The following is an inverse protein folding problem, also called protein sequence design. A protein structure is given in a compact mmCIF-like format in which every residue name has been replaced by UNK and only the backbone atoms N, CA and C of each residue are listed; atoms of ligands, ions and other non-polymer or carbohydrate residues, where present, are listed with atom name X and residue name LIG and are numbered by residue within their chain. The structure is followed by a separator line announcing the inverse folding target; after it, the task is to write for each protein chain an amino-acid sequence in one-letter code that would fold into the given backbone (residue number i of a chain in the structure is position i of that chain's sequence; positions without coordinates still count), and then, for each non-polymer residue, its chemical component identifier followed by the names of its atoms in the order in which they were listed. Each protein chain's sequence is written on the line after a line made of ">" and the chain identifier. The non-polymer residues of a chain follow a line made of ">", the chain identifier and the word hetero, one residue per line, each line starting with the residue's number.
data_IF_753472313802
#
_entry.id   IF_753472313802
#
_cell.length_a   1.000
_cell.length_b   1.000
_cell.length_c   1.000
_cell.angle_alpha   90.00
_cell.angle_beta   90.00
_cell.angle_gamma   90.00
#
_symmetry.space_group_name_H-M   'P 1'
#
loop_
_entity.id
_entity.type
_entity.pdbx_description
1 polymer ?
#
# COMPACT_ATOMS: atom_id res chain seq x y z
N UNK A 1 -11.33 25.04 -3.86
CA UNK A 1 -10.11 24.18 -4.25
C UNK A 1 -10.48 23.78 -2.96
N UNK A 2 -10.32 22.07 -2.41
CA UNK A 2 -10.57 21.40 -0.97
C UNK A 2 -9.03 21.81 -0.02
N UNK A 3 -9.87 22.54 0.97
CA UNK A 3 -7.94 22.48 1.93
C UNK A 3 -7.87 21.54 2.90
N UNK A 4 -6.67 21.51 3.42
CA UNK A 4 -6.51 20.24 4.37
C UNK A 4 -5.20 20.51 5.43
N UNK A 5 -5.20 20.58 6.60
CA UNK A 5 -4.38 20.56 7.53
C UNK A 5 -2.98 19.76 7.35
N UNK A 6 -3.05 18.49 6.88
CA UNK A 6 -2.21 17.82 6.22
C UNK A 6 -2.72 17.04 5.02
N UNK A 7 -1.19 17.09 3.59
CA UNK A 7 -1.56 16.26 3.18
C UNK A 7 -0.23 15.30 3.28
N UNK A 8 -0.37 13.77 2.78
CA UNK A 8 0.80 12.92 2.46
C UNK A 8 0.48 12.48 1.25
N UNK A 9 1.80 12.26 0.53
CA UNK A 9 2.08 12.16 -1.07
C UNK A 9 2.44 10.90 -0.77
N UNK A 10 2.18 9.94 -1.32
CA UNK A 10 2.30 8.25 -1.30
C UNK A 10 1.65 7.28 0.44
N UNK A 11 0.62 6.34 -0.58
CA UNK A 11 0.42 5.68 0.60
C UNK A 11 0.89 4.06 0.47
N UNK A 12 2.15 3.86 0.40
CA UNK A 12 3.14 3.16 1.13
C UNK A 12 3.47 2.83 2.58
N UNK A 13 3.99 1.93 3.62
CA UNK A 13 3.85 2.18 4.76
C UNK A 13 4.31 3.46 5.22
N UNK A 14 5.23 4.17 5.16
CA UNK A 14 5.70 5.56 5.72
C UNK A 14 4.32 6.45 5.46
N UNK A 15 3.88 6.04 4.45
CA UNK A 15 2.40 7.46 4.22
C UNK A 15 1.36 6.79 4.42
N UNK A 16 0.52 5.59 4.48
CA UNK A 16 -0.40 5.16 5.03
C UNK A 16 -0.67 5.77 6.85
N UNK A 17 0.75 4.95 7.16
CA UNK A 17 0.76 5.26 8.86
C UNK A 17 0.72 7.03 9.37
N UNK A 18 1.63 7.63 8.41
CA UNK A 18 1.09 9.05 8.71
C UNK A 18 0.01 9.57 8.55
N UNK A 19 -0.96 9.39 7.64
CA UNK A 19 -1.90 9.90 6.72
C UNK A 19 -2.76 9.80 8.42
N UNK A 20 -3.17 8.24 8.62
CA UNK A 20 -3.82 7.76 9.47
C UNK A 20 -3.68 8.23 10.80
N UNK A 21 -2.27 8.54 11.29
CA UNK A 21 -1.88 9.00 12.74
C UNK A 21 -2.55 10.59 12.93
N UNK A 22 -2.01 11.68 11.58
CA UNK A 22 -2.62 12.75 11.43
C UNK A 22 -4.09 12.58 11.73
N UNK A 23 -4.73 12.17 11.36
CA UNK A 23 -5.80 11.99 11.26
C UNK A 23 -6.61 11.40 12.63
N UNK A 24 -5.92 10.83 13.54
CA UNK A 24 -6.24 10.37 15.03
C UNK A 24 -5.82 11.94 15.35
N UNK A 25 -4.93 12.69 15.46
CA UNK A 25 -4.80 14.04 16.00
C UNK A 25 -5.35 14.79 16.03
N UNK A 26 -6.15 14.67 14.77
CA UNK A 26 -7.67 15.96 14.35
C UNK A 26 -7.56 16.20 13.65
N UNK A 27 -6.50 16.10 12.90
CA UNK A 27 -6.05 16.87 11.71
C UNK A 27 -6.87 16.38 10.52
N UNK A 28 -7.44 17.38 10.01
CA UNK A 28 -7.87 17.26 8.29
C UNK A 28 -7.31 16.69 7.73
N UNK A 29 -7.10 15.29 6.94
CA UNK A 29 -6.20 14.62 6.52
C UNK A 29 -6.55 13.68 4.77
N UNK A 30 -5.64 14.47 3.92
CA UNK A 30 -5.57 13.25 2.27
C UNK A 30 -4.32 12.82 2.36
N UNK A 31 -4.34 11.71 1.45
CA UNK A 31 -3.47 11.01 1.10
C UNK A 31 -3.91 11.04 -0.17
N UNK A 32 -2.43 11.47 -1.12
CA UNK A 32 -2.85 11.07 -2.45
C UNK A 32 -1.66 9.90 -3.25
N UNK A 33 -1.51 8.84 -3.84
CA UNK A 33 -1.50 7.91 -4.27
C UNK A 33 -2.18 7.48 -5.54
N UNK A 34 -0.73 7.26 -6.28
CA UNK A 34 -0.83 6.61 -8.08
C UNK A 34 -0.80 5.25 -8.39
N UNK A 35 -0.76 4.85 -6.91
CA UNK A 35 -0.47 3.43 -7.12
C UNK A 35 -1.94 2.42 -7.36
N UNK A 36 -1.56 1.50 -8.56
CA UNK A 36 -2.76 0.66 -9.03
C UNK A 36 -2.40 -0.98 -8.75
N UNK A 37 -3.79 -1.40 -9.13
CA UNK A 37 -3.44 -3.43 -8.82
C UNK A 37 -2.75 -3.92 -9.02
N UNK A 38 -3.06 -5.35 -9.28
CA UNK A 38 -2.52 -6.03 -10.36
C UNK A 38 -2.60 -5.52 -11.60
N UNK A 39 -4.02 -5.72 -11.81
CA UNK A 39 -4.75 -5.46 -13.11
C UNK A 39 -4.30 -4.24 -13.87
N UNK A 40 -4.05 -3.09 -12.85
CA UNK A 40 -3.83 -1.98 -13.50
C UNK A 40 -5.59 -1.03 -13.29
N UNK A 41 -6.25 -1.35 -13.30
CA UNK A 41 -7.89 -1.00 -13.25
C UNK A 41 -8.26 -0.39 -12.15
N UNK A 42 -7.44 -0.97 -10.85
CA UNK A 42 -8.20 0.42 -9.73
C UNK A 42 -7.04 0.75 -8.67
N UNK A 43 -7.56 1.44 -7.79
CA UNK A 43 -6.04 2.64 -6.76
C UNK A 43 -5.85 0.94 -5.89
N UNK A 44 -4.88 1.10 -5.61
CA UNK A 44 -3.88 -0.15 -4.88
C UNK A 44 -3.71 0.77 -3.48
N UNK A 45 -3.85 1.06 -2.67
CA UNK A 45 -2.97 1.61 -0.88
C UNK A 45 -2.15 0.75 -0.79
N UNK A 46 -1.28 0.84 0.11
CA UNK A 46 -0.27 -0.05 0.47
C UNK A 46 1.16 0.05 0.28
N UNK A 47 1.19 0.64 -1.22
CA UNK A 47 2.74 0.76 -1.65
C UNK A 47 3.67 0.07 -1.97
N UNK A 48 4.36 -0.38 -2.35
CA UNK A 48 5.56 -1.79 -2.73
C UNK A 48 5.39 -2.62 -2.24
N UNK A 49 5.49 -2.18 -0.61
CA UNK A 49 5.73 -3.48 0.32
C UNK A 49 4.24 -4.42 0.46
N UNK A 50 3.15 -3.58 0.27
CA UNK A 50 1.98 -4.41 0.78
C UNK A 50 1.62 -5.18 -0.81
N UNK A 51 1.85 -4.54 -2.24
CA UNK A 51 1.49 -4.95 -3.22
C UNK A 51 2.54 -6.10 -3.91
N UNK A 52 3.68 -6.17 -3.96
CA UNK A 52 4.88 -6.18 -4.62
C UNK A 52 6.28 -6.23 -3.96
N UNK A 53 6.07 -5.94 -2.70
CA UNK A 53 7.48 -6.48 -1.90
C UNK A 53 7.33 -7.24 -0.62
N UNK A 54 7.48 -6.57 0.49
CA UNK A 54 7.14 -7.40 1.81
C UNK A 54 6.14 -8.17 2.10
N UNK A 55 5.07 -8.14 1.72
CA UNK A 55 3.80 -9.01 1.85
C UNK A 55 3.62 -10.31 1.28
N UNK A 56 3.89 -9.95 -0.37
CA UNK A 56 3.96 -11.44 -1.29
C UNK A 56 5.17 -12.30 -1.02
N UNK A 57 6.01 -11.45 -1.07
CA UNK A 57 7.54 -12.43 -1.01
C UNK A 57 7.63 -13.26 0.20
N UNK A 58 6.64 -12.55 1.45
CA UNK A 58 7.18 -13.29 2.93
C UNK A 58 5.54 -14.61 2.71
N UNK A 59 4.74 -14.02 2.13
CA UNK A 59 3.37 -15.32 2.05
C UNK A 59 4.11 -16.48 1.01
N UNK A 60 4.64 -15.98 0.22
CA UNK A 60 5.48 -17.10 -0.99
C UNK A 60 6.22 -17.90 0.04
N UNK A 61 7.18 -17.33 0.72
CA UNK A 61 8.20 -18.28 1.41
C UNK A 61 7.93 -18.92 2.70
N UNK A 62 6.54 -18.34 3.08
CA UNK A 62 6.26 -19.09 4.23
C UNK A 62 5.89 -20.58 3.15
N UNK A 63 4.84 -20.53 1.97
CA UNK A 63 4.27 -21.67 1.61
C UNK A 63 5.73 -22.84 1.65
N UNK A 64 6.50 -22.02 0.81
CA UNK A 64 7.74 -22.87 0.77
C UNK A 64 8.93 -23.94 1.76
N UNK A 65 8.53 -22.57 2.79
CA UNK A 65 9.04 -23.59 3.74
C UNK A 65 8.16 -24.75 4.52
N UNK A 66 7.00 -24.58 4.67
CA UNK A 66 6.57 -25.62 4.56
C UNK A 66 6.64 -26.71 4.03
N UNK A 67 6.58 -26.64 2.53
CA UNK A 67 6.75 -27.71 2.19
C UNK A 67 8.23 -28.32 2.23
N UNK A 68 9.12 -27.33 2.41
CA UNK A 68 10.47 -28.27 2.69
C UNK A 68 10.42 -28.78 3.69
N UNK A 69 9.72 -28.37 5.04
CA UNK A 69 9.41 -28.69 6.55
C UNK A 69 8.91 -29.77 6.52
N UNK A 70 7.56 -30.31 5.20
CA UNK A 70 7.21 -31.26 5.51
C UNK A 70 7.89 -32.79 4.91
N UNK A 71 8.88 -32.03 3.37
CA UNK A 71 9.51 -33.18 3.29
C UNK A 71 10.99 -33.86 4.12
N UNK A 72 11.55 -32.79 4.79
CA UNK A 72 12.70 -33.15 5.50
C UNK A 72 12.77 -33.13 6.87
N UNK A 73 12.06 -32.58 7.75
CA UNK A 73 11.82 -31.31 9.03
C UNK A 73 10.79 -32.52 9.99
N UNK A 74 9.67 -32.84 9.34
CA UNK A 74 8.84 -33.50 10.40
C UNK A 74 8.64 -35.04 10.80
N UNK A 75 9.56 -35.63 10.30
CA UNK A 75 9.79 -36.96 10.95
C UNK A 75 10.77 -36.44 12.47
N UNK A 76 11.59 -35.50 12.53
CA UNK A 76 11.70 -35.57 13.64
C UNK A 76 11.04 -35.08 14.74
N UNK A 77 9.88 -34.47 14.60
CA UNK A 77 8.67 -34.29 15.46
C UNK A 77 7.92 -35.68 15.45
N UNK A 78 8.30 -36.81 14.73
CA UNK A 78 6.84 -37.76 14.81
C UNK A 78 6.00 -37.52 13.85
N UNK A 79 5.96 -36.58 12.96
CA UNK A 79 5.23 -37.01 12.02
C UNK A 79 5.79 -37.11 11.10
N UNK A 80 4.29 -37.93 10.11
CA UNK A 80 4.74 -38.87 9.21
C UNK A 80 3.46 -37.96 8.18
N UNK A 81 4.12 -37.60 7.22
CA UNK A 81 3.51 -37.11 5.84
C UNK A 81 3.47 -38.31 5.04
N UNK A 82 2.23 -38.11 4.50
CA UNK A 82 2.20 -38.95 2.82
C UNK A 82 2.86 -38.33 2.08
N UNK A 83 2.23 -38.75 0.33
CA UNK A 83 2.72 -38.48 -0.94
C UNK A 83 2.79 -36.42 -0.93
N UNK A 84 3.60 -35.99 -0.53
CA UNK A 84 3.21 -34.22 -0.34
C UNK A 84 3.31 -33.42 -1.81
N UNK A 85 2.42 -32.59 -2.55
CA UNK A 85 2.14 -32.16 -3.52
C UNK A 85 2.12 -30.97 -3.65
N UNK A 86 2.94 -30.09 -4.67
CA UNK A 86 2.73 -28.89 -4.86
C UNK A 86 2.09 -28.27 -5.97
N UNK A 87 0.96 -27.23 -5.72
CA UNK A 87 0.25 -26.72 -6.45
C UNK A 87 0.43 -25.48 -6.93
N UNK A 88 1.35 -24.82 -7.62
CA UNK A 88 1.52 -23.19 -7.92
C UNK A 88 0.45 -22.12 -7.90
N UNK A 89 0.27 -23.16 -8.74
CA UNK A 89 -1.70 -22.23 -8.77
C UNK A 89 -2.16 -21.66 -7.49
N UNK A 90 -2.23 -22.78 -6.48
CA UNK A 90 -2.64 -22.59 -5.42
C UNK A 90 -2.12 -21.39 -4.24
N UNK A 91 -0.79 -21.55 -4.71
CA UNK A 91 -0.15 -20.91 -3.58
C UNK A 91 0.40 -19.57 -4.44
N UNK A 92 -0.07 -18.44 -5.49
CA UNK A 92 -0.23 -17.79 -6.11
C UNK A 92 -1.65 -17.44 -5.71
N UNK A 93 -2.51 -17.98 -5.60
CA UNK A 93 -3.99 -17.89 -5.23
C UNK A 93 -4.10 -17.21 -3.88
N UNK A 94 -3.76 -17.67 -2.69
CA UNK A 94 -3.27 -17.57 -1.71
C UNK A 94 -2.30 -15.79 -1.30
N UNK A 95 -1.69 -16.11 -1.89
CA UNK A 95 -0.51 -15.02 -1.59
C UNK A 95 -1.13 -13.55 -2.37
N UNK A 96 -2.20 -13.42 -3.35
CA UNK A 96 -3.12 -12.60 -3.99
C UNK A 96 -4.13 -12.56 -3.15
N UNK A 97 -4.69 -13.17 -2.38
CA UNK A 97 -5.51 -13.59 -1.08
C UNK A 97 -4.97 -12.22 -0.03
N UNK A 98 -3.98 -12.29 0.44
CA UNK A 98 -3.16 -12.09 1.87
C UNK A 98 -2.99 -10.47 1.08
N UNK A 99 -2.76 -10.46 0.00
CA UNK A 99 -2.12 -9.04 -0.26
C UNK A 99 -3.53 -8.20 -0.41
N UNK A 100 -4.47 -8.90 -1.10
CA UNK A 100 -5.84 -8.23 -1.16
C UNK A 100 -6.62 -7.80 0.19
N UNK A 101 -6.40 -8.53 1.57
CA UNK A 101 -7.33 -8.33 2.29
C UNK A 101 -6.46 -7.38 3.12
N UNK A 102 -4.73 -7.39 3.35
CA UNK A 102 -4.36 -6.07 3.96
C UNK A 102 -4.18 -4.42 3.38
N UNK A 103 -4.53 -4.53 1.72
CA UNK A 103 -4.39 -3.61 1.11
C UNK A 103 -5.97 -2.84 1.18
N UNK A 104 -7.38 -3.93 1.45
CA UNK A 104 -8.38 -3.64 1.71
C UNK A 104 -8.65 -3.00 3.63
N UNK A 105 -7.50 -3.31 4.14
CA UNK A 105 -7.29 -3.06 5.30
C UNK A 105 -6.68 -1.72 5.78
N UNK A 106 -5.95 -1.64 4.83
CA UNK A 106 -5.31 -0.06 4.82
C UNK A 106 -6.76 1.11 4.18
N UNK A 107 -7.42 0.73 3.43
CA UNK A 107 -8.72 1.13 2.84
C UNK A 107 -9.56 1.45 3.95
N UNK A 108 -9.93 0.31 4.53
CA UNK A 108 -10.77 0.36 5.89
C UNK A 108 -10.34 1.42 6.85
N UNK A 109 -8.81 1.66 7.18
CA UNK A 109 -8.74 2.26 7.82
C UNK A 109 -8.22 3.94 7.91
N UNK A 110 -8.52 4.16 6.41
CA UNK A 110 -8.71 5.65 5.89
C UNK A 110 -10.05 5.76 6.01
N UNK A 111 -11.20 4.88 5.77
CA UNK A 111 -12.19 5.02 5.74
C UNK A 111 -12.61 5.62 7.28
N UNK A 112 -12.26 4.68 8.34
CA UNK A 112 -12.42 4.56 9.91
C UNK A 112 -12.28 6.02 10.54
N UNK A 113 -11.31 6.51 9.80
CA UNK A 113 -10.21 7.72 10.21
C UNK A 113 -10.23 9.02 9.59
N UNK A 114 -11.53 8.66 8.46
CA UNK A 114 -11.83 10.02 7.58
C UNK A 114 -10.35 10.59 7.11
N UNK A 115 -9.43 9.78 6.54
CA UNK A 115 -8.73 10.12 5.66
C UNK A 115 -9.11 10.03 4.07
N UNK A 116 -8.81 11.59 3.45
CA UNK A 116 -9.74 11.51 2.16
C UNK A 116 -8.08 10.98 1.57
N UNK A 117 -8.69 9.75 0.62
CA UNK A 117 -7.89 9.14 -0.21
C UNK A 117 -8.46 9.99 -2.03
N UNK A 118 -7.11 10.22 -2.33
CA UNK A 118 -6.90 10.99 -3.84
C UNK A 118 -6.25 9.74 -4.27
N UNK A 119 -6.40 9.31 -5.43
CA UNK A 119 -6.15 8.67 -6.34
C UNK A 119 -5.52 9.46 -7.60
N UNK A 120 -3.91 9.28 -8.03
CA UNK A 120 -3.10 10.39 -9.10
C UNK A 120 -1.56 10.81 -8.19
N UNK A 121 -0.98 11.50 -9.41
CA UNK A 121 0.29 11.57 -9.24
C UNK A 121 0.07 13.07 -8.47
N UNK A 122 0.54 12.94 -7.52
CA UNK A 122 0.98 14.90 -7.09
C UNK A 122 2.31 15.46 -7.19
N UNK A 123 2.11 16.69 -7.56
CA UNK A 123 3.07 17.36 -7.16
C UNK A 123 2.65 19.41 -6.88
N UNK A 124 3.98 19.62 -6.88
CA UNK A 124 3.88 21.06 -6.32
C UNK A 124 3.40 21.79 -7.30
N UNK A 125 2.28 22.59 -6.92
CA UNK A 125 1.27 23.77 -7.84
C UNK A 125 2.15 25.00 -7.72
N UNK A 126 2.56 25.27 -6.39
CA UNK A 126 2.91 26.58 -5.95
C UNK A 126 2.64 26.81 -4.07
N UNK A 127 2.47 27.93 -3.64
CA UNK A 127 2.15 28.39 -2.66
C UNK A 127 0.80 29.62 -2.73
N UNK A 128 -0.03 29.42 -1.70
CA UNK A 128 -1.12 30.53 -1.52
C UNK A 128 -1.30 31.14 -0.47
N UNK A 129 -0.59 31.75 0.14
CA UNK A 129 -0.26 32.43 1.51
C UNK A 129 0.86 31.30 2.22
N UNK A 130 0.24 30.65 3.57
CA UNK A 130 0.99 29.99 3.90
C UNK A 130 0.75 28.41 3.46
N UNK A 131 -0.45 28.13 2.79
CA UNK A 131 -1.00 26.87 2.00
C UNK A 131 0.44 26.46 0.64
N UNK A 132 0.36 25.40 0.86
CA UNK A 132 0.36 24.75 -0.36
C UNK A 132 -0.07 24.52 -0.96
N UNK A 133 0.05 24.44 -2.60
CA UNK A 133 -0.82 23.99 -3.37
C UNK A 133 -0.13 22.79 -4.32
N UNK A 134 -1.35 21.63 -4.61
CA UNK A 134 -0.68 20.41 -4.37
C UNK A 134 -1.17 19.94 -5.88
N UNK A 135 -1.15 19.99 -7.35
CA UNK A 135 -1.88 19.59 -8.35
C UNK A 135 -1.69 17.99 -8.34
N UNK A 136 -2.79 17.44 -8.43
CA UNK A 136 -3.43 15.77 -8.41
C UNK A 136 -3.99 15.84 -9.64
N UNK A 137 -3.15 15.04 -10.58
CA UNK A 137 -3.12 14.12 -11.99
C UNK A 137 -3.76 13.07 -11.77
N UNK A 138 -5.21 12.71 -12.39
CA UNK A 138 -5.29 12.03 -12.24
C UNK A 138 -5.73 11.14 -14.05
N UNK A 139 -4.83 10.25 -14.16
CA UNK A 139 -5.14 10.29 -15.92
C UNK A 139 -4.82 11.67 -16.72
N UNK A 140 -4.81 12.81 -16.40
CA UNK A 140 -5.20 13.72 -17.04
C UNK A 140 -6.28 14.64 -16.87
N UNK A 141 -6.99 14.48 -16.03
CA UNK A 141 -7.65 15.11 -14.97
C UNK A 141 -7.13 15.71 -13.77
N UNK A 142 -6.75 17.23 -13.63
CA UNK A 142 -5.71 17.84 -12.96
C UNK A 142 -6.79 18.53 -11.59
N UNK A 143 -6.75 18.52 -10.60
CA UNK A 143 -7.47 18.70 -9.63
C UNK A 143 -6.32 19.65 -8.66
N UNK A 144 -6.34 20.56 -8.32
CA UNK A 144 -5.39 21.50 -7.09
C UNK A 144 -6.49 21.70 -5.74
N UNK A 145 -5.54 21.04 -5.07
CA UNK A 145 -6.01 21.02 -3.53
C UNK A 145 -4.84 22.33 -2.61
N UNK A 146 -5.15 22.28 -1.76
CA UNK A 146 -4.35 22.93 -0.64
C UNK A 146 -3.95 22.71 0.65
N UNK A 147 -2.88 22.61 1.00
CA UNK A 147 -2.09 22.14 2.33
C UNK A 147 -1.68 22.96 3.50
N UNK A 148 -1.70 22.90 4.85
CA UNK A 148 -0.64 23.50 5.93
C UNK A 148 0.64 22.81 5.75
N UNK A 149 0.07 21.80 6.01
CA UNK A 149 1.69 20.93 5.69
C UNK A 149 1.75 19.72 4.77
N UNK A 150 2.56 19.11 3.78
CA UNK A 150 2.83 18.35 3.37
C UNK A 150 3.76 17.57 3.59
N UNK A 151 3.77 15.97 3.37
CA UNK A 151 4.35 15.06 4.23
C UNK A 151 4.67 14.12 2.70
N UNK A 152 6.20 14.18 2.08
CA UNK A 152 6.96 13.44 0.58
C UNK A 152 6.86 11.74 1.31
N UNK A 153 5.67 10.89 0.75
CA UNK A 153 6.13 9.51 1.51
C UNK A 153 6.12 8.46 0.05
N UNK A 154 6.85 9.00 -1.10
CA UNK A 154 6.98 8.54 -2.37
C UNK A 154 7.35 7.18 -2.44
N UNK A 155 8.28 6.67 -1.84
CA UNK A 155 8.85 5.05 -1.42
C UNK A 155 10.08 5.82 -2.79
N UNK A 156 10.01 4.23 -3.44
CA UNK A 156 11.23 4.24 -4.53
C UNK A 156 11.06 3.51 -5.49
N UNK A 157 11.84 3.35 -6.71
CA UNK A 157 11.40 2.90 -7.95
C UNK A 157 13.38 2.39 -8.02
N UNK A 158 12.75 0.63 -9.16
CA UNK A 158 14.29 0.08 -9.53
C UNK A 158 15.07 1.54 -10.06
N UNK A 159 16.14 1.96 -10.24
CA UNK A 159 16.96 1.84 -11.31
C UNK A 159 17.78 1.25 -11.97
N UNK A 160 16.90 2.13 -13.83
CA UNK A 160 17.44 1.03 -14.82
C UNK A 160 18.72 1.16 -14.95
N UNK A 161 19.35 0.29 -15.18
CA UNK A 161 21.00 0.30 -15.65
C UNK A 161 21.14 0.38 -17.18
#
# INVERSE_FOLDING_TARGET
>A
MSQYDVVVIGAGPGGYVAAIRAAQLGFKTACVDAGVNKAGDAPALGGTCLNVGCIPSKALLQSSEHFHAAQHDFAEHGISVGDIKFDAAKMIARKDAIVTKLTGGVKFLFQKNKVTSLFGTASFAGKNGDAYQIEVDNKGEKTIIEAKHVIVATGSVPRPL
#
